data_IF_699070471073
#
_entry.id   IF_699070471073
#
_cell.length_a   1.000
_cell.length_b   1.000
_cell.length_c   1.000
_cell.angle_alpha   90.00
_cell.angle_beta   90.00
_cell.angle_gamma   90.00
#
_symmetry.space_group_name_H-M   'P 1'
#
loop_
_entity.id
_entity.type
_entity.pdbx_description
1 polymer ?
#
# COMPACT_ATOMS: atom_id res chain seq x y z
N UNK A 1 9.91 18.52 -19.27
CA UNK A 1 10.57 17.95 -19.30
C UNK A 1 9.50 16.47 -19.32
N UNK A 2 8.85 16.51 -17.91
CA UNK A 2 7.78 15.81 -17.35
C UNK A 2 6.96 16.04 -18.56
N UNK A 3 5.97 17.02 -19.15
CA UNK A 3 4.65 16.98 -19.40
C UNK A 3 5.33 16.93 -20.81
N UNK A 4 6.13 17.10 -21.80
CA UNK A 4 6.94 17.00 -22.84
C UNK A 4 7.34 15.15 -22.75
N UNK A 5 8.06 14.36 -22.08
CA UNK A 5 8.52 13.21 -22.23
C UNK A 5 7.03 12.60 -21.89
N UNK A 6 6.10 13.17 -21.40
CA UNK A 6 4.92 11.98 -21.34
C UNK A 6 3.61 12.34 -22.34
N UNK A 7 3.87 13.54 -22.58
CA UNK A 7 2.47 13.95 -24.00
C UNK A 7 1.93 14.28 -23.59
N UNK A 8 1.68 14.83 -21.98
CA UNK A 8 0.34 15.18 -21.44
C UNK A 8 0.52 17.16 -21.76
N UNK A 9 -0.60 17.01 -22.42
CA UNK A 9 -0.87 18.72 -23.33
C UNK A 9 -1.73 19.75 -22.13
N UNK A 10 -1.90 19.07 -21.02
CA UNK A 10 -2.44 19.64 -20.05
C UNK A 10 -2.02 20.08 -18.95
N UNK A 11 -1.89 21.07 -18.33
CA UNK A 11 -1.54 21.70 -17.15
C UNK A 11 -1.26 20.81 -15.86
N UNK A 12 -0.14 20.67 -15.39
CA UNK A 12 0.01 19.30 -14.62
C UNK A 12 0.04 20.29 -13.44
N UNK A 13 -1.07 21.51 -13.18
CA UNK A 13 -1.03 21.66 -11.63
C UNK A 13 -0.44 21.15 -10.16
N UNK A 14 0.59 21.02 -10.22
CA UNK A 14 1.64 20.59 -9.10
C UNK A 14 1.80 21.72 -7.88
N UNK A 15 1.61 21.02 -6.64
CA UNK A 15 1.30 21.94 -5.72
C UNK A 15 2.53 21.49 -5.01
N UNK A 16 3.44 20.94 -5.06
CA UNK A 16 4.87 20.47 -4.32
C UNK A 16 5.64 19.46 -5.07
N UNK A 17 6.63 19.80 -5.11
CA UNK A 17 7.56 18.65 -5.62
C UNK A 17 9.24 18.93 -4.96
N UNK A 18 9.47 17.86 -3.73
CA UNK A 18 10.66 18.17 -3.05
C UNK A 18 11.39 16.43 -3.57
N UNK A 19 12.56 16.07 -2.52
CA UNK A 19 13.91 15.12 -2.57
C UNK A 19 13.28 14.59 -1.31
N UNK A 20 13.08 13.35 -1.38
CA UNK A 20 12.94 12.33 -0.10
C UNK A 20 14.11 11.49 0.25
N UNK A 21 14.22 10.97 1.26
CA UNK A 21 15.37 10.23 1.87
C UNK A 21 17.06 10.65 2.40
N UNK A 22 17.64 10.20 3.01
CA UNK A 22 19.14 10.66 3.69
C UNK A 22 19.80 11.92 3.16
N UNK A 23 20.60 12.52 3.51
CA UNK A 23 21.73 13.36 3.01
C UNK A 23 22.66 12.94 2.22
N UNK A 24 22.71 12.80 0.37
CA UNK A 24 23.71 11.98 -0.10
C UNK A 24 25.31 12.54 -0.05
N UNK A 25 26.43 11.60 0.29
CA UNK A 25 27.68 11.58 -0.17
C UNK A 25 27.78 11.75 -1.70
N UNK A 26 29.05 12.32 -2.17
CA UNK A 26 29.57 12.48 -3.59
C UNK A 26 28.80 11.24 -4.39
N UNK A 27 28.64 9.95 -4.44
CA UNK A 27 28.65 8.98 -5.34
C UNK A 27 27.41 7.96 -4.90
N UNK A 28 26.42 8.89 -4.47
CA UNK A 28 25.09 7.70 -4.00
C UNK A 28 24.34 8.21 -4.97
N UNK A 29 23.14 7.05 -5.36
CA UNK A 29 21.60 7.07 -6.00
C UNK A 29 21.06 8.25 -6.22
N UNK A 30 20.53 8.47 -7.36
CA UNK A 30 19.58 9.53 -7.38
C UNK A 30 18.76 9.49 -6.48
N UNK A 31 18.02 10.50 -5.82
CA UNK A 31 17.16 10.61 -4.85
C UNK A 31 15.96 10.16 -5.27
N UNK A 32 14.38 9.71 -5.30
CA UNK A 32 13.20 9.95 -5.45
C UNK A 32 13.07 11.68 -5.21
N UNK A 33 11.49 11.63 -6.18
CA UNK A 33 10.66 13.20 -6.14
C UNK A 33 9.72 12.96 -5.70
N UNK A 34 9.37 13.13 -4.57
CA UNK A 34 8.18 13.15 -4.40
C UNK A 34 7.65 14.28 -4.89
N UNK A 35 5.77 14.33 -5.64
CA UNK A 35 5.14 15.30 -6.45
C UNK A 35 3.62 15.08 -6.01
N UNK A 36 3.39 15.90 -5.24
CA UNK A 36 2.19 15.95 -5.28
C UNK A 36 1.13 17.55 -6.02
N UNK A 37 0.57 16.76 -6.47
CA UNK A 37 -0.56 17.21 -7.58
C UNK A 37 -1.85 17.69 -6.81
N UNK A 38 -2.46 19.08 -7.31
CA UNK A 38 -3.47 19.61 -6.96
C UNK A 38 -5.20 18.87 -7.35
N UNK A 39 -4.64 17.89 -8.10
CA UNK A 39 -5.82 17.23 -9.20
C UNK A 39 -5.49 15.64 -8.83
N UNK A 40 -6.59 14.67 -8.36
CA UNK A 40 -5.96 13.17 -8.72
C UNK A 40 -6.17 12.69 -9.96
N UNK A 41 -7.30 13.45 -10.36
CA UNK A 41 -7.06 13.23 -12.00
C UNK A 41 -6.31 13.34 -12.82
N UNK A 42 -5.23 14.62 -12.61
CA UNK A 42 -4.16 15.07 -13.54
C UNK A 42 -2.68 14.19 -12.91
N UNK A 43 -2.85 13.48 -12.04
CA UNK A 43 -1.87 12.77 -10.97
C UNK A 43 -2.32 11.27 -11.76
N UNK A 44 -3.43 11.08 -11.81
CA UNK A 44 -3.70 9.36 -12.76
C UNK A 44 -3.12 9.07 -14.34
N UNK A 45 -3.64 10.40 -14.91
CA UNK A 45 -3.27 10.67 -16.21
C UNK A 45 -2.00 10.64 -16.25
N UNK A 46 -1.25 10.96 -15.59
CA UNK A 46 0.57 11.15 -16.17
C UNK A 46 1.01 9.88 -15.59
N UNK A 47 0.87 9.59 -14.45
CA UNK A 47 0.90 7.68 -14.63
C UNK A 47 0.45 6.97 -14.87
N UNK A 48 -0.55 7.09 -15.91
CA UNK A 48 -1.05 6.03 -17.03
C UNK A 48 -0.17 6.64 -18.19
N UNK A 49 -0.06 7.43 -18.52
CA UNK A 49 0.87 7.97 -19.34
C UNK A 49 2.16 7.50 -19.47
N UNK A 50 3.22 7.49 -18.50
CA UNK A 50 4.41 7.06 -18.03
C UNK A 50 4.30 5.48 -18.12
N UNK A 51 3.30 4.67 -17.79
CA UNK A 51 3.26 3.47 -17.51
C UNK A 51 3.12 3.07 -18.82
N UNK A 52 2.00 3.78 -19.30
CA UNK A 52 1.71 3.20 -21.21
C UNK A 52 3.03 3.14 -21.74
N UNK A 53 3.81 4.31 -21.56
CA UNK A 53 5.06 4.58 -22.46
C UNK A 53 6.05 3.66 -22.14
N UNK A 54 6.26 3.13 -20.47
CA UNK A 54 7.19 1.97 -20.47
C UNK A 54 8.45 2.63 -20.12
N UNK A 55 9.40 3.10 -20.66
CA UNK A 55 10.69 3.58 -21.19
C UNK A 55 10.57 4.83 -21.06
N UNK A 56 10.51 5.77 -20.17
CA UNK A 56 10.83 7.07 -20.23
C UNK A 56 12.02 7.44 -19.61
N UNK A 57 12.69 8.59 -20.30
CA UNK A 57 13.84 8.80 -20.26
C UNK A 57 14.02 10.45 -20.35
N UNK A 58 15.03 10.55 -19.71
CA UNK A 58 15.49 11.85 -18.93
C UNK A 58 17.40 12.36 -18.81
N UNK A 59 17.64 13.03 -19.92
CA UNK A 59 19.44 12.74 -20.23
C UNK A 59 19.93 11.72 -20.11
N UNK A 60 18.77 11.07 -20.98
CA UNK A 60 19.24 9.09 -21.38
C UNK A 60 19.11 8.34 -20.26
N UNK A 61 18.65 8.71 -19.43
CA UNK A 61 18.67 8.05 -17.58
C UNK A 61 16.77 7.86 -18.05
N UNK A 62 17.00 6.07 -17.53
CA UNK A 62 15.75 5.95 -17.72
C UNK A 62 14.91 6.30 -15.88
N UNK A 63 13.69 7.15 -16.19
CA UNK A 63 12.80 7.07 -15.13
C UNK A 63 12.04 6.23 -14.36
N UNK A 64 11.46 5.98 -13.45
CA UNK A 64 10.27 5.66 -13.05
C UNK A 64 9.17 6.38 -12.75
N UNK A 65 7.79 5.57 -13.11
CA UNK A 65 7.21 6.75 -12.04
C UNK A 65 6.03 5.63 -11.28
N UNK A 66 6.05 5.82 -9.95
CA UNK A 66 5.17 5.43 -8.95
C UNK A 66 4.00 5.44 -8.40
N UNK A 67 3.51 5.17 -7.82
CA UNK A 67 1.93 5.53 -7.21
C UNK A 67 2.61 5.56 -5.28
N UNK A 68 2.50 6.86 -4.81
CA UNK A 68 2.70 6.80 -3.58
C UNK A 68 1.76 5.98 -2.16
N UNK A 69 2.24 4.82 -1.57
CA UNK A 69 1.13 4.37 -1.17
C UNK A 69 2.10 4.32 0.44
N UNK A 70 1.15 4.18 1.30
CA UNK A 70 1.55 4.22 2.53
C UNK A 70 2.05 3.17 3.13
N UNK A 71 2.74 2.84 4.20
CA UNK A 71 3.56 1.01 4.37
C UNK A 71 2.22 -0.08 4.96
N UNK A 72 1.32 0.21 5.34
CA UNK A 72 0.05 -0.45 5.41
C UNK A 72 -0.55 -0.87 4.19
N UNK A 73 -0.41 0.07 3.03
CA UNK A 73 -0.94 0.01 1.61
C UNK A 73 -0.12 -0.92 1.23
N UNK A 74 1.36 -0.66 1.30
CA UNK A 74 2.49 -1.92 0.93
C UNK A 74 2.44 -3.11 1.48
N UNK A 75 2.33 -3.80 2.77
CA UNK A 75 2.46 -4.78 3.02
C UNK A 75 1.03 -5.67 2.93
N UNK A 76 -0.27 -5.17 2.93
CA UNK A 76 -1.16 -5.62 2.07
C UNK A 76 -1.52 -5.95 0.89
N UNK A 77 -0.77 -5.03 -0.05
CA UNK A 77 -0.50 -5.35 -1.58
C UNK A 77 0.86 -6.80 -1.82
N UNK A 78 1.59 -6.62 -0.74
CA UNK A 78 2.23 -7.54 -0.65
C UNK A 78 2.11 -8.87 -0.71
N UNK A 79 1.15 -8.74 0.30
CA UNK A 79 0.01 -10.33 0.68
C UNK A 79 0.05 -11.18 -1.01
N UNK A 80 -0.19 -10.14 -2.06
CA UNK A 80 -0.85 -10.48 -3.27
C UNK A 80 0.22 -11.17 -4.49
N UNK A 81 1.98 -10.88 -3.69
CA UNK A 81 2.69 -11.06 -4.46
C UNK A 81 2.71 -12.66 -5.36
N UNK A 82 2.40 -13.48 -4.37
CA UNK A 82 2.47 -14.68 -4.81
C UNK A 82 1.46 -15.47 -5.71
N UNK A 83 0.44 -14.86 -5.83
CA UNK A 83 -0.95 -14.24 -6.42
C UNK A 83 -0.65 -14.03 -7.80
N UNK A 84 0.24 -13.05 -8.18
CA UNK A 84 0.35 -12.24 -8.91
C UNK A 84 1.46 -13.46 -9.76
N UNK A 85 2.23 -13.78 -9.26
CA UNK A 85 3.99 -14.40 -9.91
C UNK A 85 2.60 -15.27 -10.79
N UNK A 86 1.98 -16.12 -9.80
CA UNK A 86 1.60 -17.31 -11.20
C UNK A 86 0.60 -16.96 -12.03
N UNK A 87 -0.25 -15.80 -11.68
CA UNK A 87 -0.98 -15.22 -12.80
C UNK A 87 -0.30 -14.25 -14.18
N UNK A 88 0.88 -13.95 -14.08
CA UNK A 88 1.80 -13.82 -15.03
C UNK A 88 2.14 -14.94 -15.57
N UNK A 89 2.72 -15.93 -14.73
CA UNK A 89 3.20 -17.34 -15.86
C UNK A 89 2.34 -17.79 -16.44
N UNK A 90 0.67 -17.82 -15.81
CA UNK A 90 0.05 -18.04 -17.07
C UNK A 90 -0.82 -16.89 -18.49
N UNK A 91 -0.01 -16.04 -18.18
CA UNK A 91 -0.28 -14.95 -18.84
C UNK A 91 -1.65 -14.38 -19.07
N UNK A 92 -2.32 -14.91 -17.28
CA UNK A 92 -3.38 -13.51 -16.98
C UNK A 92 -3.68 -12.18 -16.66
N UNK A 93 -4.08 -11.74 -17.31
CA UNK A 93 -4.24 -9.86 -16.92
C UNK A 93 -4.45 -10.00 -15.76
N UNK A 94 -4.27 -9.34 -15.04
CA UNK A 94 -4.54 -8.65 -13.73
C UNK A 94 -3.70 -7.57 -13.32
N UNK A 95 -4.38 -6.67 -12.25
CA UNK A 95 -4.34 -5.66 -11.65
C UNK A 95 -4.54 -5.59 -10.40
N UNK A 96 -3.42 -5.12 -9.20
CA UNK A 96 -3.84 -4.97 -7.77
C UNK A 96 -4.84 -3.27 -7.72
N UNK A 97 -5.96 -3.27 -7.67
CA UNK A 97 -6.57 -1.99 -7.72
C UNK A 97 -5.90 -1.18 -6.01
N UNK A 98 -6.04 -0.11 -6.00
CA UNK A 98 -5.98 0.82 -4.78
C UNK A 98 -7.76 0.24 -3.32
N UNK A 99 -6.97 -0.10 -1.85
CA UNK A 99 -6.10 -0.05 -1.64
C UNK A 99 -4.98 -1.58 -1.51
N UNK A 100 -5.90 -2.26 -1.42
CA UNK A 100 -5.24 -3.91 -2.01
C UNK A 100 -6.25 -5.15 -2.41
N UNK A 101 -6.78 -4.65 -3.68
CA UNK A 101 -8.00 -5.89 -4.09
C UNK A 101 -7.31 -5.80 -5.64
N UNK A 102 -7.08 -7.45 -5.85
CA UNK A 102 -6.96 -8.15 -6.94
C UNK A 102 -8.27 -8.05 -8.19
N UNK A 103 -7.85 -7.62 -9.08
CA UNK A 103 -8.79 -7.30 -10.48
C UNK A 103 -8.36 -8.33 -11.11
N UNK A 104 -8.78 -9.37 -11.78
CA UNK A 104 -8.91 -10.36 -12.48
C UNK A 104 -9.57 -10.12 -13.75
N UNK A 105 -8.82 -10.12 -15.41
CA UNK A 105 -9.70 -9.54 -16.34
C UNK A 105 -9.88 -11.46 -17.05
N UNK A 106 -10.74 -12.27 -16.72
CA UNK A 106 -11.57 -13.12 -17.69
C UNK A 106 -10.89 -13.11 -18.81
N UNK A 107 -11.13 -14.54 -19.55
CA UNK A 107 -11.02 -14.78 -21.29
C UNK A 107 -12.15 -14.77 -21.35
N UNK A 108 -13.66 -15.13 -21.23
CA UNK A 108 -15.35 -14.44 -21.09
C UNK A 108 -15.38 -12.84 -20.98
N UNK A 109 -14.50 -12.09 -20.91
CA UNK A 109 -14.69 -10.78 -20.53
C UNK A 109 -15.00 -10.09 -19.71
N UNK A 110 -15.32 -11.17 -18.59
CA UNK A 110 -15.64 -10.88 -16.82
C UNK A 110 -14.62 -10.32 -16.31
N UNK A 111 -15.10 -9.88 -15.78
CA UNK A 111 -13.95 -8.83 -14.33
C UNK A 111 -14.27 -9.74 -12.82
N UNK A 112 -13.31 -10.05 -12.49
CA UNK A 112 -13.61 -10.21 -11.07
C UNK A 112 -12.85 -9.83 -10.15
N UNK A 113 -12.96 -9.27 -8.84
CA UNK A 113 -12.07 -8.43 -7.98
C UNK A 113 -12.43 -9.45 -6.63
N UNK A 114 -11.01 -9.68 -6.16
CA UNK A 114 -10.80 -10.12 -4.68
C UNK A 114 -10.50 -9.24 -3.19
N UNK A 115 -11.14 -9.01 -2.56
CA UNK A 115 -10.36 -8.22 -1.65
C UNK A 115 -9.28 -9.19 -1.03
N UNK A 116 -9.65 -10.03 -1.08
CA UNK A 116 -8.39 -11.59 -0.26
C UNK A 116 -7.86 -12.16 -0.80
N UNK A 117 -6.21 -12.17 -0.15
CA UNK A 117 -5.69 -13.14 -0.82
C UNK A 117 -6.27 -14.41 -1.15
N UNK A 118 -6.84 -14.98 0.14
CA UNK A 118 -6.90 -16.45 -0.34
C UNK A 118 -8.03 -16.54 -0.83
N UNK A 119 -9.46 -15.61 -0.52
CA UNK A 119 -10.89 -15.62 -1.79
C UNK A 119 -10.13 -15.21 -2.94
N UNK A 120 -8.97 -14.67 -3.56
CA UNK A 120 -8.55 -14.65 -4.69
C UNK A 120 -7.83 -16.58 -5.18
N UNK A 121 -7.08 -16.92 -4.05
CA UNK A 121 -6.57 -18.42 -4.27
C UNK A 121 -7.55 -19.20 -4.46
N UNK A 122 -8.79 -19.08 -3.71
CA UNK A 122 -10.15 -20.43 -4.19
C UNK A 122 -10.39 -20.09 -5.31
N UNK A 123 -10.86 -18.36 -5.55
CA UNK A 123 -11.54 -18.08 -6.62
C UNK A 123 -10.69 -18.35 -8.10
N UNK A 124 -9.34 -18.58 -7.96
CA UNK A 124 -8.18 -18.95 -9.44
C UNK A 124 -8.46 -20.69 -9.70
N UNK A 125 -8.74 -21.20 -8.42
CA UNK A 125 -9.01 -22.58 -9.18
C UNK A 125 -9.86 -22.79 -9.89
N UNK A 126 -10.87 -22.09 -10.08
CA UNK A 126 -11.68 -22.06 -11.10
C UNK A 126 -11.11 -21.53 -12.72
N UNK A 127 -10.04 -21.02 -12.95
CA UNK A 127 -9.05 -20.95 -14.11
C UNK A 127 -8.18 -22.01 -14.11
N UNK A 128 -8.01 -22.78 -13.48
CA UNK A 128 -7.47 -23.89 -13.98
C UNK A 128 -6.05 -23.45 -12.51
N UNK A 129 -6.43 -22.47 -11.61
CA UNK A 129 -4.82 -22.18 -11.28
C UNK A 129 -4.88 -23.18 -9.67
N UNK A 130 -4.12 -24.05 -9.36
CA UNK A 130 -3.81 -24.71 -8.43
C UNK A 130 -2.47 -24.29 -7.77
N UNK A 131 -3.40 -23.30 -6.81
CA UNK A 131 -2.10 -22.45 -5.54
C UNK A 131 -2.24 -23.18 -4.10
N UNK A 132 -0.81 -23.64 -3.68
CA UNK A 132 -0.30 -23.51 -2.38
C UNK A 132 -0.50 -22.28 -1.67
N UNK A 133 -2.14 -22.40 -0.92
CA UNK A 133 -2.19 -21.50 0.27
C UNK A 133 -1.27 -20.83 1.09
N UNK A 134 -0.48 -20.11 0.96
CA UNK A 134 0.15 -19.93 2.18
C UNK A 134 -0.84 -19.77 3.32
N UNK A 135 -0.41 -20.36 4.40
CA UNK A 135 -1.59 -20.02 5.60
C UNK A 135 -1.88 -19.05 6.10
N UNK A 136 -2.73 -18.46 6.63
CA UNK A 136 -2.38 -17.00 7.37
C UNK A 136 -1.39 -17.34 8.22
N UNK A 137 -0.25 -16.57 7.82
CA UNK A 137 0.59 -16.11 9.19
C UNK A 137 -0.58 -15.35 10.66
N UNK A 138 -0.84 -16.41 11.22
CA UNK A 138 -2.16 -15.56 12.49
C UNK A 138 -1.53 -14.12 12.53
N UNK A 139 -1.83 -12.82 12.76
CA UNK A 139 -1.54 -11.75 13.19
C UNK A 139 -0.60 -11.80 14.67
N UNK A 140 0.19 -11.11 14.20
CA UNK A 140 1.69 -11.24 15.02
C UNK A 140 0.77 -11.02 16.87
N UNK A 141 -0.29 -10.08 16.87
CA UNK A 141 -0.92 -9.70 18.29
C UNK A 141 -1.66 -11.01 18.51
N UNK A 142 -2.78 -11.51 17.58
CA UNK A 142 -3.46 -12.56 17.66
C UNK A 142 -2.36 -13.98 18.36
N UNK A 143 -1.35 -13.64 17.45
CA UNK A 143 -0.37 -15.01 17.90
C UNK A 143 0.26 -14.73 19.52
N UNK A 144 1.12 -13.47 20.02
CA UNK A 144 1.69 -13.26 20.99
C UNK A 144 -0.19 -13.00 22.40
N UNK A 145 -1.50 -12.76 22.10
CA UNK A 145 -2.30 -13.06 22.69
C UNK A 145 -2.49 -14.74 22.91
N UNK A 146 -2.54 -15.49 21.91
CA UNK A 146 -2.62 -16.89 22.34
C UNK A 146 -1.85 -17.82 22.97
N UNK A 147 -0.29 -17.21 22.89
CA UNK A 147 0.57 -17.79 23.56
C UNK A 147 0.89 -17.04 24.94
N UNK A 148 -0.21 -16.42 25.42
CA UNK A 148 -0.59 -15.63 26.74
C UNK A 148 0.30 -14.68 27.08
N UNK A 149 0.75 -13.96 25.95
CA UNK A 149 1.90 -12.37 25.94
C UNK A 149 0.56 -11.64 26.07
N UNK A 150 0.74 -10.86 27.14
CA UNK A 150 -0.71 -9.32 27.42
C UNK A 150 0.32 -8.28 26.82
N UNK A 151 -0.09 -7.55 25.79
CA UNK A 151 0.56 -6.54 26.03
C UNK A 151 0.57 -5.56 26.98
N UNK A 152 2.01 -4.59 27.44
CA UNK A 152 2.61 -4.23 28.42
C UNK A 152 1.20 -2.43 28.77
N UNK A 153 0.78 -2.24 28.10
CA UNK A 153 0.05 -1.24 27.90
C UNK A 153 -1.52 -1.28 28.40
N UNK A 154 -1.48 -2.75 28.05
CA UNK A 154 -3.25 -3.33 29.05
C UNK A 154 -2.79 -3.66 30.09
N UNK A 155 -2.00 -4.15 30.82
CA UNK A 155 -1.79 -4.39 32.63
C UNK A 155 -1.47 -2.78 32.74
N UNK A 156 -1.23 -1.78 32.43
CA UNK A 156 -1.82 -0.62 33.07
C UNK A 156 -2.82 -0.10 33.47
N UNK A 157 -3.70 -0.17 32.67
CA UNK A 157 -5.32 -0.25 32.64
C UNK A 157 -6.08 -0.76 33.88
N UNK A 158 -5.39 -2.03 34.18
CA UNK A 158 -5.78 -2.93 35.37
C UNK A 158 -4.84 -3.35 36.40
N UNK A 159 -4.21 -2.19 36.63
CA UNK A 159 -2.93 -2.00 38.02
C UNK A 159 -3.89 -1.23 38.59
N UNK A 160 -3.98 -1.73 40.60
CA UNK A 160 -4.32 -0.93 40.94
C UNK A 160 -4.12 0.63 41.31
N UNK A 161 -3.08 0.91 40.53
CA UNK A 161 -2.32 2.54 40.52
C UNK A 161 -3.38 3.39 39.74
N UNK A 162 -3.76 2.71 38.56
CA UNK A 162 -4.74 3.62 37.90
C UNK A 162 -6.05 2.94 37.88
N UNK A 163 -6.81 2.67 38.93
CA UNK A 163 -7.69 2.99 39.87
C UNK A 163 -7.34 3.70 40.75
N UNK A 164 -7.07 4.22 41.43
CA UNK A 164 -6.02 5.18 42.57
C UNK A 164 -5.79 6.63 41.42
N UNK A 165 -5.45 6.68 40.47
CA UNK A 165 -5.66 7.67 39.73
C UNK A 165 -6.75 8.65 39.20
N UNK A 166 -8.02 7.34 38.67
CA UNK A 166 -9.16 7.83 38.39
C UNK A 166 -10.09 7.95 39.40
N UNK A 167 -9.82 7.69 40.62
CA UNK A 167 -10.83 8.30 42.13
C UNK A 167 -10.09 9.64 41.83
N UNK A 168 -8.76 9.64 42.23
CA UNK A 168 -8.18 11.38 42.13
C UNK A 168 -8.92 12.45 41.42
N UNK A 169 -8.67 11.78 40.15
CA UNK A 169 -9.93 12.88 39.07
C UNK A 169 -10.98 12.98 39.05
N UNK A 170 -11.94 12.12 39.83
CA UNK A 170 -13.05 12.87 39.69
C UNK A 170 -13.58 13.32 40.81
N UNK A 171 -12.54 13.31 41.86
CA UNK A 171 -12.78 14.32 43.28
C UNK A 171 -12.40 15.36 42.54
N UNK A 172 -11.55 15.37 41.85
CA UNK A 172 -10.57 17.18 41.58
C UNK A 172 -11.44 17.92 40.53
N UNK A 173 -12.45 16.37 39.76
CA UNK A 173 -13.96 17.87 39.15
C UNK A 173 -15.13 17.84 40.29
N UNK A 174 -15.18 17.44 41.12
CA UNK A 174 -16.81 17.64 42.00
C UNK A 174 -15.75 18.90 42.76
N UNK A 175 -14.76 18.99 43.22
CA UNK A 175 -14.59 20.68 43.67
C UNK A 175 -14.39 21.93 42.68
N UNK A 176 -14.95 21.64 41.40
CA UNK A 176 -14.98 23.05 40.37
C UNK A 176 -16.24 23.59 39.95
N UNK A 177 -17.10 22.77 41.12
CA UNK A 177 -18.54 23.52 40.42
C UNK A 177 -18.80 24.93 41.64
#
# INVERSE_FOLDING_TARGET
LAREKLYVIDDLNIERAHRVGPKMGQRERPKAILVRFQSYAMKQKVLEAAWRKRNVQVTDQRIYFDEDFTSAVFKERAKYKEVRKILNERKVKSRILFPARLKLFCEDGKVKVYSDPHAAAIGLREFGVNMNIPEEVPDLESTLRSAGWESVHAQRRTSPDHELIKGVNTLLKSHKS
#
